data_IF_441310278502
#
_entry.id   IF_441310278502
#
_cell.length_a   1.000
_cell.length_b   1.000
_cell.length_c   1.000
_cell.angle_alpha   90.00
_cell.angle_beta   90.00
_cell.angle_gamma   90.00
#
_symmetry.space_group_name_H-M   'P 1'
#
loop_
_entity.id
_entity.type
_entity.pdbx_description
1 polymer ?
#
# COMPACT_ATOMS: atom_id res chain seq x y z
N UNK A 1 0.37 -19.07 -31.50
CA UNK A 1 -0.82 -17.70 -31.11
C UNK A 1 -0.22 -16.70 -30.95
N UNK A 2 -0.52 -15.69 -31.75
CA UNK A 2 -0.28 -14.29 -30.91
C UNK A 2 -0.81 -13.93 -29.73
N UNK A 3 -0.73 -13.61 -28.56
CA UNK A 3 -1.40 -13.54 -27.55
C UNK A 3 -1.77 -11.97 -27.69
N UNK A 4 -2.23 -10.55 -27.20
CA UNK A 4 -2.23 -9.71 -27.06
C UNK A 4 -1.60 -9.15 -26.17
N UNK A 5 -1.23 -8.18 -26.79
CA UNK A 5 0.04 -7.11 -26.02
C UNK A 5 -0.39 -6.59 -24.69
N UNK A 6 0.12 -6.86 -23.51
CA UNK A 6 -0.25 -6.53 -22.21
C UNK A 6 -0.23 -4.79 -22.10
N UNK A 7 0.10 -4.09 -22.83
CA UNK A 7 0.86 -2.86 -23.20
C UNK A 7 -0.76 -1.77 -22.63
N UNK A 8 -0.93 -0.89 -22.25
CA UNK A 8 -1.26 0.25 -22.12
C UNK A 8 -1.60 1.36 -22.36
N UNK A 9 -2.10 2.10 -23.32
CA UNK A 9 -2.08 3.29 -24.01
C UNK A 9 -2.25 4.30 -23.17
N UNK A 10 -1.75 5.61 -23.96
CA UNK A 10 -1.43 6.86 -22.78
C UNK A 10 -2.77 7.43 -22.74
N UNK A 11 -3.63 6.94 -23.11
CA UNK A 11 -5.45 7.35 -22.97
C UNK A 11 -5.78 5.98 -21.71
N UNK A 12 -5.38 4.97 -21.14
CA UNK A 12 -5.46 4.33 -20.05
C UNK A 12 -5.95 3.11 -20.41
N UNK A 13 -6.27 2.57 -21.82
CA UNK A 13 -7.02 1.45 -22.33
C UNK A 13 -5.98 0.34 -23.20
N UNK A 14 -6.57 -0.93 -22.74
CA UNK A 14 -5.45 -1.70 -23.22
C UNK A 14 -5.10 -1.78 -24.65
N UNK A 15 -4.00 -2.49 -25.00
CA UNK A 15 -3.58 -2.17 -26.22
C UNK A 15 -4.18 -3.12 -27.12
N UNK A 16 -4.37 -2.94 -28.55
CA UNK A 16 -5.25 -3.75 -29.43
C UNK A 16 -4.46 -4.52 -30.20
N UNK A 17 -3.09 -4.18 -30.13
CA UNK A 17 -2.24 -4.46 -31.06
C UNK A 17 -1.62 -5.70 -30.38
N UNK A 18 -1.19 -6.85 -31.50
CA UNK A 18 -0.44 -8.48 -30.94
C UNK A 18 0.36 -8.11 -30.04
N UNK A 19 1.38 -9.00 -29.38
CA UNK A 19 2.52 -8.77 -28.47
C UNK A 19 3.52 -9.56 -29.46
N UNK A 20 4.99 -9.24 -29.96
CA UNK A 20 5.80 -10.10 -30.49
C UNK A 20 5.69 -11.06 -29.92
N UNK A 21 6.36 -12.13 -31.08
CA UNK A 21 6.60 -13.33 -30.96
C UNK A 21 7.48 -13.92 -29.96
N UNK A 22 6.63 -14.59 -29.16
CA UNK A 22 7.41 -14.96 -27.45
C UNK A 22 7.01 -13.87 -26.47
N UNK A 23 6.61 -12.76 -27.32
CA UNK A 23 6.50 -11.58 -25.77
C UNK A 23 5.22 -11.28 -25.40
N UNK A 24 5.20 -10.29 -24.09
CA UNK A 24 4.10 -9.57 -23.68
C UNK A 24 3.76 -8.43 -24.31
N UNK A 25 4.34 -7.92 -24.91
CA UNK A 25 4.48 -6.73 -25.02
C UNK A 25 4.26 -6.19 -26.78
N UNK A 26 3.64 -5.28 -27.61
CA UNK A 26 4.03 -5.15 -28.92
C UNK A 26 5.12 -3.89 -29.10
N UNK A 27 5.65 -4.10 -30.26
CA UNK A 27 6.78 -3.15 -30.19
C UNK A 27 6.63 -1.55 -29.62
N UNK A 28 5.00 -1.13 -29.38
CA UNK A 28 5.14 -0.19 -29.26
C UNK A 28 5.26 0.37 -27.54
N UNK A 29 4.77 -0.89 -26.53
CA UNK A 29 4.50 -0.83 -25.19
C UNK A 29 6.02 -2.01 -24.76
N UNK A 30 6.98 -1.81 -25.52
CA UNK A 30 7.99 -2.59 -25.51
C UNK A 30 9.05 -2.20 -23.53
N UNK A 31 8.99 -0.77 -23.82
CA UNK A 31 9.18 -0.10 -22.45
C UNK A 31 8.46 -0.49 -21.29
N UNK A 32 7.60 -0.73 -21.68
CA UNK A 32 6.56 -1.32 -20.28
C UNK A 32 6.65 -2.39 -19.85
N UNK A 33 8.09 -3.43 -20.33
CA UNK A 33 8.01 -4.40 -20.13
C UNK A 33 9.43 -4.56 -19.24
N UNK A 34 10.40 -3.66 -19.34
CA UNK A 34 11.03 -3.37 -17.98
C UNK A 34 10.71 -2.15 -17.26
N UNK A 35 9.78 -1.51 -16.96
CA UNK A 35 9.45 -0.58 -16.27
C UNK A 35 9.75 -0.53 -15.08
N UNK A 36 10.52 -0.37 -14.19
CA UNK A 36 11.01 -0.19 -12.34
C UNK A 36 9.89 1.01 -12.23
N UNK A 37 9.52 0.78 -10.57
CA UNK A 37 8.80 2.07 -10.29
C UNK A 37 8.76 1.78 -8.65
N UNK A 38 7.70 2.53 -8.09
CA UNK A 38 7.29 2.61 -6.61
C UNK A 38 5.71 2.61 -7.05
N UNK A 39 5.29 1.14 -5.53
CA UNK A 39 3.81 1.67 -5.13
C UNK A 39 3.97 2.43 -4.09
N UNK A 40 2.85 3.13 -3.88
CA UNK A 40 2.97 3.82 -2.62
C UNK A 40 1.23 4.27 -1.83
N UNK A 41 1.49 4.38 -0.72
CA UNK A 41 0.01 4.66 -0.13
C UNK A 41 0.33 5.62 0.11
N UNK A 42 -0.96 6.62 0.36
CA UNK A 42 -1.36 7.87 0.97
C UNK A 42 -2.68 8.68 1.12
N UNK A 43 -2.88 9.01 1.94
CA UNK A 43 -4.25 10.13 2.47
C UNK A 43 -4.03 11.13 3.07
N UNK A 44 -5.32 12.08 2.92
CA UNK A 44 -5.15 13.27 3.28
C UNK A 44 -4.55 13.64 4.81
N UNK A 45 -3.96 14.69 5.38
CA UNK A 45 -3.17 14.47 6.24
C UNK A 45 -4.27 15.02 7.68
N UNK A 46 -5.43 15.55 7.36
CA UNK A 46 -6.67 16.12 7.85
C UNK A 46 -7.23 14.42 8.65
N UNK A 47 -7.77 13.50 7.38
CA UNK A 47 -7.72 12.47 8.19
C UNK A 47 -7.02 11.45 8.84
N UNK A 48 -5.42 11.11 8.44
CA UNK A 48 -4.05 11.05 9.50
C UNK A 48 -4.22 11.69 10.32
N UNK A 49 -4.44 12.37 10.93
CA UNK A 49 -4.20 13.11 12.23
C UNK A 49 -5.95 12.66 12.59
N UNK A 50 -7.56 12.87 12.66
CA UNK A 50 -8.10 12.67 12.87
C UNK A 50 -7.84 11.02 13.31
N UNK A 51 -7.14 10.06 12.63
CA UNK A 51 -7.02 8.78 12.87
C UNK A 51 -5.94 8.17 13.96
N UNK A 52 -5.42 9.28 14.15
CA UNK A 52 -4.11 9.54 15.67
C UNK A 52 -4.61 9.79 16.98
N UNK A 53 -5.97 10.65 16.66
CA UNK A 53 -6.52 11.58 17.53
C UNK A 53 -7.28 10.65 18.41
N UNK A 54 -8.12 10.54 19.36
CA UNK A 54 -8.96 10.29 20.57
C UNK A 54 -10.27 10.60 20.12
N UNK A 55 -11.57 9.59 20.14
CA UNK A 55 -12.62 9.89 18.91
C UNK A 55 -13.17 10.89 19.95
N UNK A 56 -13.34 11.90 21.11
CA UNK A 56 -13.69 12.89 21.38
C UNK A 56 -13.15 14.02 20.74
N UNK A 57 -11.76 14.34 20.42
CA UNK A 57 -10.78 15.23 19.90
C UNK A 57 -10.88 15.44 18.12
N UNK A 58 -11.73 14.57 17.45
CA UNK A 58 -11.30 14.51 15.88
C UNK A 58 -12.25 15.63 15.57
N UNK A 59 -11.64 16.07 14.78
CA UNK A 59 -12.20 16.99 13.96
C UNK A 59 -13.77 16.55 12.79
N UNK A 60 -14.44 17.72 12.77
CA UNK A 60 -15.77 17.41 11.31
C UNK A 60 -14.53 17.72 10.24
N UNK A 61 -15.15 16.59 9.38
CA UNK A 61 -14.72 16.77 7.59
C UNK A 61 -15.61 17.13 7.21
N UNK A 62 -15.72 18.43 6.91
CA UNK A 62 -17.26 18.48 6.00
C UNK A 62 -16.90 18.30 4.42
N UNK A 63 -15.90 19.05 3.75
CA UNK A 63 -15.00 18.83 2.70
C UNK A 63 -15.16 17.66 2.24
N UNK A 64 -15.71 16.44 2.35
CA UNK A 64 -15.27 15.49 1.92
C UNK A 64 -16.38 14.69 1.78
N UNK A 65 -17.13 14.02 0.75
CA UNK A 65 -17.95 13.22 0.65
C UNK A 65 -17.79 11.45 -0.07
N UNK A 66 -18.41 10.74 0.69
CA UNK A 66 -17.90 9.25 -0.36
C UNK A 66 -19.77 8.99 -0.93
N UNK A 67 -19.40 8.54 -2.23
CA UNK A 67 -20.54 7.85 -2.95
C UNK A 67 -20.11 6.86 -2.50
N UNK A 68 -21.58 5.99 -1.88
CA UNK A 68 -21.88 4.52 -0.76
C UNK A 68 -22.22 3.46 -1.57
N UNK A 69 -23.03 4.09 -3.02
CA UNK A 69 -23.59 3.47 -3.96
C UNK A 69 -22.58 2.63 -4.99
N UNK A 70 -21.55 2.44 -4.52
CA UNK A 70 -20.27 1.65 -5.16
C UNK A 70 -19.42 0.73 -4.26
N UNK A 71 -20.05 0.92 -2.79
CA UNK A 71 -19.98 0.40 -1.84
C UNK A 71 -20.87 -0.78 -1.05
N UNK A 72 -21.90 -0.42 -1.53
CA UNK A 72 -23.09 -0.83 -1.33
C UNK A 72 -24.03 -0.92 -1.94
N UNK A 73 -23.68 -2.34 -2.94
CA UNK A 73 -25.18 -3.20 -3.72
C UNK A 73 -26.43 -2.95 -3.14
N UNK A 74 -26.64 -3.25 -1.90
CA UNK A 74 -27.70 -3.70 -1.52
C UNK A 74 -28.65 -2.60 -1.05
N UNK A 75 -27.75 -1.54 -0.63
CA UNK A 75 -28.64 -0.31 -0.41
C UNK A 75 -28.67 1.25 -1.81
N UNK A 76 -29.48 1.60 -1.81
CA UNK A 76 -29.08 3.26 -2.69
C UNK A 76 -28.87 4.23 -1.92
N UNK A 77 -27.68 3.84 -0.91
CA UNK A 77 -27.36 4.79 -0.36
C UNK A 77 -26.54 5.80 -1.18
N UNK A 78 -27.20 7.18 -1.67
CA UNK A 78 -26.31 8.11 -2.35
C UNK A 78 -25.05 8.67 -1.99
N UNK A 79 -24.91 9.94 -2.13
CA UNK A 79 -23.78 10.72 -1.44
C UNK A 79 -23.41 11.28 0.39
N UNK A 80 -22.89 10.68 0.91
CA UNK A 80 -22.94 10.96 2.38
C UNK A 80 -21.64 11.29 2.84
N UNK A 81 -21.78 12.51 3.17
CA UNK A 81 -20.23 13.09 3.82
C UNK A 81 -19.72 12.09 4.78
N UNK A 82 -18.02 12.48 4.98
CA UNK A 82 -17.52 11.60 5.43
C UNK A 82 -17.15 11.22 7.06
N UNK A 83 -17.91 10.19 7.62
CA UNK A 83 -18.15 10.67 9.27
C UNK A 83 -16.71 9.03 9.57
N UNK A 84 -16.00 9.91 10.11
CA UNK A 84 -15.60 9.08 11.31
C UNK A 84 -16.69 7.74 11.98
N UNK A 85 -16.43 6.87 11.05
CA UNK A 85 -17.13 5.47 11.79
C UNK A 85 -15.61 4.36 12.24
N UNK A 86 -16.18 4.90 13.24
CA UNK A 86 -15.10 4.14 14.31
C UNK A 86 -13.35 3.95 13.86
N UNK A 87 -12.62 3.18 13.96
CA UNK A 87 -11.01 3.65 13.83
C UNK A 87 -10.57 2.80 11.76
N UNK A 88 -11.62 3.77 11.04
CA UNK A 88 -11.27 3.60 10.31
C UNK A 88 -10.48 4.79 9.27
N UNK A 89 -10.10 4.95 7.88
CA UNK A 89 -9.67 5.46 7.63
C UNK A 89 -9.42 5.20 5.88
N UNK A 90 -9.33 6.55 5.32
CA UNK A 90 -9.45 6.66 3.43
C UNK A 90 -7.82 6.41 3.42
N UNK A 91 -7.97 5.71 2.02
CA UNK A 91 -6.21 5.26 1.62
C UNK A 91 -6.32 5.27 0.05
N UNK A 92 -5.21 5.84 -0.36
CA UNK A 92 -5.09 5.53 -1.94
C UNK A 92 -3.93 4.64 -2.32
N UNK A 93 -3.81 3.85 -3.08
CA UNK A 93 -2.90 3.31 -3.89
C UNK A 93 -2.38 3.98 -4.88
N UNK A 94 -1.23 4.61 -5.33
CA UNK A 94 -0.53 5.24 -6.20
C UNK A 94 0.66 4.25 -7.15
N UNK A 95 1.12 4.75 -8.25
CA UNK A 95 2.34 4.25 -8.71
C UNK A 95 2.98 5.71 -9.25
N UNK A 96 4.71 5.10 -9.41
CA UNK A 96 5.14 6.18 -10.17
C UNK A 96 6.52 5.40 -10.56
N UNK A 97 6.45 6.24 -11.78
CA UNK A 97 7.98 5.38 -12.71
C UNK A 97 9.06 6.46 -12.46
N UNK A 98 9.19 7.28 -11.69
CA UNK A 98 9.75 8.67 -11.18
C UNK A 98 10.41 7.64 -9.94
N UNK A 99 11.41 8.78 -10.08
CA UNK A 99 12.84 8.26 -8.86
C UNK A 99 12.38 8.20 -7.59
N UNK A 100 11.63 9.16 -6.89
CA UNK A 100 11.00 9.32 -6.23
C UNK A 100 9.57 9.19 -5.75
N UNK A 101 9.01 8.78 -4.92
CA UNK A 101 7.41 9.07 -4.49
C UNK A 101 6.91 10.39 -4.40
N UNK A 102 7.49 11.16 -3.76
CA UNK A 102 7.59 12.58 -3.20
C UNK A 102 7.27 13.70 -4.03
N UNK A 103 7.81 12.97 -5.34
CA UNK A 103 7.35 14.08 -6.48
C UNK A 103 6.01 14.04 -7.29
N UNK A 104 6.16 12.74 -7.16
CA UNK A 104 4.19 12.10 -7.31
C UNK A 104 3.51 12.58 -6.60
N UNK A 105 3.90 12.30 -4.96
CA UNK A 105 2.89 13.61 -4.54
C UNK A 105 2.69 14.82 -4.16
N UNK A 106 3.78 15.46 -4.71
CA UNK A 106 3.77 17.10 -5.02
C UNK A 106 3.12 17.16 -6.15
N UNK A 107 2.71 16.89 -7.41
CA UNK A 107 1.97 16.72 -7.92
C UNK A 107 0.58 17.03 -8.04
N UNK A 108 0.09 15.80 -6.74
CA UNK A 108 -1.10 14.98 -6.52
C UNK A 108 -1.68 16.62 -5.47
N UNK A 109 -0.53 16.86 -4.78
CA UNK A 109 -1.12 17.61 -3.58
C UNK A 109 -1.45 19.18 -4.36
N UNK A 110 -1.21 19.50 -5.56
CA UNK A 110 -1.04 20.82 -6.57
C UNK A 110 -2.39 20.45 -7.21
N UNK A 111 -2.91 18.75 -7.79
CA UNK A 111 -3.83 18.78 -8.36
C UNK A 111 -5.39 18.80 -7.72
N UNK A 112 -4.91 18.04 -6.28
CA UNK A 112 -6.25 17.88 -5.19
C UNK A 112 -6.39 19.33 -4.28
N UNK A 113 -5.59 20.22 -4.53
CA UNK A 113 -6.01 21.47 -3.82
C UNK A 113 -5.62 21.12 -2.10
N UNK A 114 -4.76 20.04 -1.86
CA UNK A 114 -5.51 19.54 -0.08
C UNK A 114 -3.77 19.22 -0.23
N UNK A 115 -3.79 18.94 1.45
CA UNK A 115 -2.39 18.36 2.33
C UNK A 115 -2.88 16.85 1.85
N UNK A 116 -1.78 15.72 0.75
CA UNK A 116 -1.39 14.51 1.16
C UNK A 116 -0.16 14.15 2.10
N UNK A 117 -0.20 12.76 2.88
CA UNK A 117 0.58 12.71 3.29
C UNK A 117 0.37 11.03 3.17
N UNK A 118 2.43 10.18 2.85
CA UNK A 118 2.68 9.23 2.71
C UNK A 118 2.28 8.42 3.97
N UNK A 119 1.85 7.04 3.90
CA UNK A 119 1.99 6.29 5.14
C UNK A 119 2.73 5.56 4.74
N UNK A 120 3.88 5.52 5.59
CA UNK A 120 4.96 5.08 5.30
C UNK A 120 5.05 4.11 7.13
N UNK A 121 5.93 3.05 6.68
CA UNK A 121 5.82 2.11 7.81
C UNK A 121 5.92 2.80 9.37
N UNK A 122 6.22 3.56 9.63
CA UNK A 122 6.70 4.59 10.99
C UNK A 122 4.81 4.74 11.07
N UNK A 123 4.40 5.24 10.57
CA UNK A 123 2.83 5.63 10.52
C UNK A 123 2.37 4.70 10.63
N UNK A 124 2.25 3.16 9.92
CA UNK A 124 1.51 2.47 9.81
C UNK A 124 1.86 2.07 11.82
N UNK A 125 2.70 1.94 12.13
CA UNK A 125 2.85 1.56 13.44
C UNK A 125 2.25 2.27 14.36
N UNK A 126 2.60 3.67 14.21
CA UNK A 126 1.39 4.52 15.06
C UNK A 126 0.15 4.26 15.07
N UNK A 127 -0.43 3.53 13.99
CA UNK A 127 -1.80 2.93 14.35
C UNK A 127 -2.11 1.95 14.84
N UNK A 128 -1.07 0.81 14.87
CA UNK A 128 -1.08 -0.31 15.95
C UNK A 128 -1.14 0.17 17.55
N UNK A 129 0.00 1.21 17.65
CA UNK A 129 0.60 1.49 18.73
C UNK A 129 -0.46 2.09 19.57
N UNK A 130 -1.48 2.66 18.86
CA UNK A 130 -2.89 3.54 19.47
C UNK A 130 -3.90 2.44 20.27
N UNK A 131 -4.08 1.17 19.42
CA UNK A 131 -5.30 -0.09 19.71
C UNK A 131 -4.22 -0.91 20.93
N UNK A 132 -3.20 -1.04 21.37
CA UNK A 132 -2.65 -1.82 22.68
C UNK A 132 -2.80 -0.76 23.95
N UNK A 133 -2.74 0.31 23.80
CA UNK A 133 -3.08 1.32 24.54
C UNK A 133 -4.32 1.30 25.38
N UNK A 134 -5.16 1.04 24.82
CA UNK A 134 -6.87 1.05 25.24
C UNK A 134 -7.23 -0.39 25.51
N UNK A 135 -6.57 -0.97 25.53
CA UNK A 135 -6.64 -2.46 25.81
C UNK A 135 -6.12 -2.85 26.92
N UNK A 136 -5.68 -2.17 27.34
CA UNK A 136 -4.37 -2.75 28.12
C UNK A 136 -5.07 -2.50 29.96
N UNK A 137 -5.89 -1.64 29.48
CA UNK A 137 -7.17 -1.64 30.94
C UNK A 137 -7.34 -2.80 31.96
N UNK A 138 -7.63 -3.52 30.99
CA UNK A 138 -8.67 -4.88 31.68
C UNK A 138 -7.82 -6.35 31.79
N UNK A 139 -6.99 -6.48 30.82
CA UNK A 139 -5.99 -7.74 30.89
C UNK A 139 -4.45 -7.70 31.14
N UNK A 140 -4.18 -6.66 31.37
CA UNK A 140 -2.71 -6.28 32.18
C UNK A 140 -2.40 -7.05 33.42
N UNK A 141 -3.31 -6.52 34.48
CA UNK A 141 -3.85 -7.18 35.70
C UNK A 141 -3.35 -8.98 35.98
N UNK A 142 -3.81 -9.91 34.99
CA UNK A 142 -3.31 -11.29 35.04
C UNK A 142 -2.09 -11.56 34.66
N UNK A 143 -2.20 -10.89 33.22
CA UNK A 143 -0.55 -11.02 32.77
C UNK A 143 0.97 -10.18 33.66
N UNK A 144 0.57 -9.23 34.12
CA UNK A 144 1.25 -8.48 35.45
C UNK A 144 1.22 -9.58 36.39
N UNK A 145 0.50 -10.13 36.99
CA UNK A 145 0.50 -10.78 37.96
C UNK A 145 1.06 -12.18 37.71
N UNK A 146 0.89 -12.83 36.65
CA UNK A 146 1.97 -13.93 35.97
C UNK A 146 2.99 -13.77 36.06
N UNK A 147 3.48 -13.00 35.39
CA UNK A 147 4.68 -12.71 35.00
C UNK A 147 5.73 -12.17 36.60
N UNK A 148 4.62 -11.39 37.26
CA UNK A 148 5.29 -11.01 38.98
C UNK A 148 5.25 -12.63 39.78
N UNK A 149 4.55 -13.37 39.07
CA UNK A 149 4.87 -15.01 39.84
C UNK A 149 6.08 -15.21 39.52
N UNK A 150 6.18 -15.43 38.34
CA UNK A 150 7.50 -16.30 37.64
C UNK A 150 8.73 -15.69 37.98
N UNK A 151 8.69 -14.00 37.75
CA UNK A 151 9.77 -13.14 38.32
C UNK A 151 10.56 -13.66 39.97
N UNK A 152 9.73 -14.47 40.45
CA UNK A 152 10.03 -15.12 41.79
C UNK A 152 10.91 -16.41 41.54
N UNK A 153 10.14 -17.45 40.54
CA UNK A 153 11.11 -18.78 39.88
C UNK A 153 12.34 -18.65 39.30
N UNK A 154 12.77 -17.15 39.23
CA UNK A 154 14.30 -16.62 38.60
C UNK A 154 15.35 -17.25 39.95
N UNK A 155 16.12 -18.01 39.61
CA UNK A 155 17.15 -18.56 40.49
C UNK A 155 18.13 -17.75 40.64
N UNK A 156 18.27 -16.31 41.53
CA UNK A 156 19.25 -15.41 41.21
C UNK A 156 20.94 -15.86 41.57
N UNK A 157 20.78 -15.93 39.79
CA UNK A 157 22.53 -15.86 39.49
C UNK A 157 23.22 -14.48 39.30
N UNK A 158 23.84 -13.77 40.43
CA UNK A 158 24.14 -12.17 40.26
C UNK A 158 24.83 -11.87 39.30
N UNK A 159 24.12 -11.41 38.27
CA UNK A 159 25.21 -10.07 37.76
C UNK A 159 24.41 -8.46 37.50
N UNK A 160 25.12 -7.34 38.28
CA UNK A 160 24.71 -6.45 38.18
C UNK A 160 24.88 -5.66 36.66
N UNK A 161 23.83 -5.56 36.08
CA UNK A 161 23.70 -5.01 34.30
C UNK A 161 22.45 -3.98 34.58
N UNK A 162 23.02 -2.72 34.70
CA UNK A 162 22.33 -1.94 34.25
C UNK A 162 21.05 -1.55 33.25
N UNK A 163 20.12 -0.91 34.10
CA UNK A 163 18.87 -0.50 33.11
C UNK A 163 18.97 0.21 32.42
N UNK A 164 19.10 -0.01 31.12
CA UNK A 164 18.90 0.90 29.76
C UNK A 164 17.69 0.38 29.63
N UNK A 165 16.42 0.47 29.48
CA UNK A 165 15.05 0.58 29.15
C UNK A 165 15.41 0.57 27.68
N UNK A 166 16.34 0.29 26.93
CA UNK A 166 15.96 0.70 24.77
C UNK A 166 14.42 0.61 24.67
N UNK A 167 13.64 1.36 24.57
CA UNK A 167 12.23 1.33 23.82
C UNK A 167 13.06 0.86 22.25
N UNK A 168 12.85 -0.46 22.25
CA UNK A 168 12.87 -1.10 20.90
C UNK A 168 12.13 -0.56 19.59
N UNK A 169 12.56 0.47 19.12
CA UNK A 169 11.97 1.07 18.22
C UNK A 169 11.44 0.08 16.83
N UNK A 170 10.09 -1.02 17.27
CA UNK A 170 10.09 -1.68 16.42
C UNK A 170 9.94 -1.05 15.21
N UNK A 171 10.24 -1.82 14.28
CA UNK A 171 11.03 -1.42 12.58
C UNK A 171 9.90 -2.84 11.66
N UNK A 172 9.61 -1.79 10.97
CA UNK A 172 9.09 -3.27 9.87
C UNK A 172 9.96 -3.48 8.83
N UNK A 173 10.02 -4.72 8.69
CA UNK A 173 11.61 -5.47 7.79
C UNK A 173 10.52 -5.81 6.79
N UNK A 174 10.65 -4.39 5.72
CA UNK A 174 10.32 -4.07 4.37
C UNK A 174 10.95 -4.09 3.53
N UNK A 175 11.47 -5.20 2.43
CA UNK A 175 13.08 -5.20 1.78
C UNK A 175 12.42 -4.34 0.40
N UNK A 176 11.61 -4.38 -0.03
CA UNK A 176 11.27 -3.44 -1.09
C UNK A 176 11.17 -1.75 -0.80
N UNK A 177 10.93 -1.41 0.14
CA UNK A 177 10.41 -0.03 0.64
C UNK A 177 11.77 0.50 0.84
N UNK A 178 11.66 2.02 -0.07
CA UNK A 178 12.87 2.64 -0.42
C UNK A 178 12.08 4.06 -1.19
N UNK A 179 12.65 4.94 -0.49
CA UNK A 179 11.96 6.37 -1.37
C UNK A 179 10.54 6.84 -1.20
N UNK A 180 10.04 6.43 0.06
CA UNK A 180 8.49 6.61 0.45
C UNK A 180 7.43 5.43 -0.80
N UNK A 181 8.15 4.19 -0.94
CA UNK A 181 7.70 4.04 -2.11
C UNK A 181 7.79 1.97 -1.72
N UNK A 182 7.13 1.36 -2.26
CA UNK A 182 7.72 -0.34 -2.43
C UNK A 182 8.04 -0.84 -3.85
N UNK A 183 9.82 -0.52 -4.18
CA UNK A 183 10.06 -0.50 -5.42
C UNK A 183 9.49 -2.31 -5.76
N UNK A 184 9.12 -2.12 -7.66
CA UNK A 184 8.62 -3.32 -8.15
C UNK A 184 8.81 -3.15 -9.83
N UNK A 185 8.69 -4.24 -10.18
CA UNK A 185 8.91 -4.10 -11.96
C UNK A 185 7.18 -3.96 -11.72
N UNK A 186 7.16 -3.17 -13.03
CA UNK A 186 5.19 -3.21 -13.63
C UNK A 186 5.08 -2.71 -12.62
N UNK A 187 5.01 -1.58 -12.23
CA UNK A 187 4.50 -0.82 -11.51
C UNK A 187 2.77 -0.71 -11.63
N UNK A 188 2.71 -0.27 -13.03
CA UNK A 188 0.79 -0.29 -13.28
C UNK A 188 0.37 -1.80 -12.78
N UNK A 189 0.96 -2.83 -13.53
CA UNK A 189 0.28 -4.27 -13.35
C UNK A 189 0.17 -4.64 -11.82
N UNK A 190 1.23 -4.33 -10.95
CA UNK A 190 1.02 -4.52 -9.42
C UNK A 190 0.16 -3.45 -8.69
N UNK A 191 0.51 -2.48 -9.05
CA UNK A 191 -0.93 -1.32 -8.48
C UNK A 191 -2.18 -1.80 -9.12
N UNK A 192 -2.95 -2.84 -9.97
CA UNK A 192 -3.70 -2.95 -10.24
C UNK A 192 -4.27 -4.78 -9.44
N UNK A 193 -3.15 -5.17 -9.10
CA UNK A 193 -3.43 -6.43 -8.26
C UNK A 193 -3.50 -5.93 -7.36
N UNK A 194 -2.96 -5.09 -6.66
CA UNK A 194 -3.05 -4.39 -5.40
C UNK A 194 -4.65 -3.74 -5.04
N UNK A 195 -5.28 -2.83 -6.24
CA UNK A 195 -6.33 -2.65 -6.20
C UNK A 195 -7.80 -3.31 -6.09
N UNK A 196 -7.28 -4.41 -7.02
CA UNK A 196 -8.47 -5.43 -7.19
C UNK A 196 -8.23 -6.35 -5.58
N UNK A 197 -7.08 -6.63 -5.04
CA UNK A 197 -7.26 -7.18 -3.55
C UNK A 197 -8.10 -6.23 -2.76
N UNK A 198 -7.38 -5.17 -2.81
CA UNK A 198 -8.01 -4.09 -1.52
C UNK A 198 -9.72 -3.66 -1.88
N UNK A 199 -10.08 -3.73 -3.26
CA UNK A 199 -11.42 -4.04 -3.50
C UNK A 199 -12.55 -5.16 -3.05
N UNK A 200 -11.69 -6.01 -2.90
CA UNK A 200 -12.22 -7.53 -2.84
C UNK A 200 -12.32 -7.43 -1.85
N UNK A 201 -11.39 -7.03 -0.35
CA UNK A 201 -11.50 -7.32 0.47
C UNK A 201 -12.21 -5.99 1.42
N UNK A 202 -12.46 -4.84 1.36
CA UNK A 202 -12.73 -3.70 1.94
C UNK A 202 -14.00 -2.98 0.53
N UNK A 203 -14.45 -3.02 -0.11
CA UNK A 203 -14.65 -2.44 -1.41
C UNK A 203 -14.01 -0.85 -2.53
N UNK A 204 -14.59 -0.68 -2.74
CA UNK A 204 -14.18 0.45 -4.04
C UNK A 204 -15.12 1.63 -3.47
N UNK A 205 -14.37 3.12 -2.85
CA UNK A 205 -15.08 3.90 -2.80
C UNK A 205 -14.38 4.94 -4.15
N UNK A 206 -15.68 5.54 -4.37
CA UNK A 206 -14.84 7.22 -5.24
C UNK A 206 -15.47 7.99 -3.75
N UNK A 207 -14.84 9.12 -3.69
CA UNK A 207 -14.65 10.26 -3.11
C UNK A 207 -14.80 11.73 -3.80
N UNK A 208 -16.01 12.36 -3.33
CA UNK A 208 -16.04 13.45 -4.13
C UNK A 208 -15.51 14.44 -2.78
N UNK A 209 -14.19 15.22 -3.61
CA UNK A 209 -13.52 16.39 -3.08
C UNK A 209 -13.86 18.19 -3.31
N UNK A 210 -14.34 18.77 -2.25
CA UNK A 210 -14.63 19.95 -2.60
C UNK A 210 -13.79 21.08 -2.82
N UNK A 211 -12.18 20.99 -2.76
CA UNK A 211 -11.47 21.76 -3.06
C UNK A 211 -11.19 21.58 -4.50
N UNK A 212 -11.23 20.54 -5.59
CA UNK A 212 -11.04 20.47 -6.54
C UNK A 212 -11.81 20.17 -8.02
N UNK A 213 -13.15 20.34 -6.78
CA UNK A 213 -14.59 20.13 -7.62
C UNK A 213 -14.56 18.74 -8.44
N UNK A 214 -13.87 17.66 -8.17
CA UNK A 214 -13.64 16.22 -8.56
C UNK A 214 -13.96 15.24 -7.76
N UNK A 215 -14.10 14.04 -8.70
CA UNK A 215 -14.79 12.77 -8.19
C UNK A 215 -13.09 11.93 -8.55
N UNK A 216 -12.42 11.72 -7.02
CA UNK A 216 -11.30 10.90 -6.96
C UNK A 216 -11.90 9.33 -6.80
N UNK A 217 -11.43 8.32 -7.44
CA UNK A 217 -12.04 6.91 -7.53
C UNK A 217 -10.50 6.46 -7.19
N UNK A 218 -10.64 4.80 -6.99
CA UNK A 218 -9.82 4.13 -6.01
C UNK A 218 -9.58 4.68 -4.73
N UNK A 219 -10.18 4.92 -3.91
CA UNK A 219 -10.23 5.16 -2.69
C UNK A 219 -10.30 3.88 -2.05
N UNK A 220 -10.34 3.66 -0.64
CA UNK A 220 -10.38 2.06 0.11
C UNK A 220 -10.58 2.97 1.27
N UNK A 221 -11.65 2.96 2.19
CA UNK A 221 -11.61 2.95 3.25
C UNK A 221 -11.53 1.80 4.28
N UNK A 222 -10.12 1.62 4.69
CA UNK A 222 -9.72 0.58 6.01
C UNK A 222 -9.64 0.86 6.80
N UNK A 223 -9.81 -0.59 8.00
CA UNK A 223 -9.22 -0.30 9.25
C UNK A 223 -8.13 0.40 9.74
N UNK A 224 -7.31 1.49 10.65
CA UNK A 224 -6.19 1.62 10.74
C UNK A 224 -5.15 0.55 11.38
N UNK A 225 -5.64 -0.57 12.07
CA UNK A 225 -5.43 -1.17 12.64
C UNK A 225 -4.71 -3.09 11.65
N UNK A 226 -5.21 -2.67 10.59
CA UNK A 226 -4.85 -3.43 9.10
C UNK A 226 -3.54 -2.85 8.62
N UNK A 227 -3.01 -1.80 8.64
CA UNK A 227 -2.54 -1.02 7.86
C UNK A 227 -1.11 -1.59 7.65
N UNK A 228 -0.85 -2.36 9.13
CA UNK A 228 0.51 -2.88 9.06
C UNK A 228 0.28 -3.91 8.01
N UNK A 229 -0.59 -5.12 7.94
CA UNK A 229 -0.75 -5.91 7.25
C UNK A 229 -0.82 -5.76 5.27
N UNK A 230 -1.74 -4.02 5.50
CA UNK A 230 -1.50 -3.72 3.80
C UNK A 230 -0.36 -3.78 3.28
N UNK A 231 0.50 -3.29 4.34
CA UNK A 231 1.75 -3.01 3.92
C UNK A 231 2.41 -4.60 3.47
N UNK A 232 2.39 -5.16 4.31
CA UNK A 232 3.10 -6.73 4.09
C UNK A 232 2.38 -7.27 3.48
N UNK A 233 1.30 -6.89 2.47
CA UNK A 233 0.79 -7.79 1.60
C UNK A 233 1.10 -6.79 0.16
N UNK A 234 1.49 -5.63 0.38
CA UNK A 234 2.08 -4.95 -0.69
C UNK A 234 3.51 -5.02 -1.07
N UNK A 235 4.31 -5.17 0.14
CA UNK A 235 5.90 -6.00 0.08
C UNK A 235 5.65 -7.08 -0.31
N UNK A 236 5.37 -8.30 -0.41
CA UNK A 236 4.75 -9.28 -1.12
C UNK A 236 4.49 -9.46 -2.42
N UNK A 237 3.36 -8.71 -3.07
CA UNK A 237 3.45 -8.11 -4.31
C UNK A 237 4.72 -7.69 -5.17
N UNK A 238 5.05 -6.92 -4.46
CA UNK A 238 6.45 -6.47 -4.73
C UNK A 238 7.46 -6.57 -5.23
N UNK A 239 7.91 -7.71 -4.06
CA UNK A 239 8.56 -8.84 -3.82
C UNK A 239 8.59 -9.95 -4.96
N UNK A 240 7.57 -10.27 -5.15
CA UNK A 240 7.11 -11.31 -6.47
C UNK A 240 7.68 -10.82 -7.72
N UNK A 241 6.87 -9.70 -8.22
CA UNK A 241 7.46 -8.80 -8.98
C UNK A 241 8.91 -9.16 -9.27
N UNK A 242 9.63 -8.26 -8.57
CA UNK A 242 10.98 -8.11 -8.86
C UNK A 242 11.95 -9.66 -9.19
N UNK A 243 11.00 -10.79 -8.43
CA UNK A 243 11.46 -11.84 -8.62
C UNK A 243 11.26 -12.43 -9.73
N UNK A 244 10.35 -12.61 -10.32
CA UNK A 244 10.07 -13.00 -11.79
C UNK A 244 10.54 -11.89 -13.00
N UNK A 245 10.58 -10.62 -12.74
CA UNK A 245 11.74 -9.73 -13.68
C UNK A 245 13.25 -10.74 -13.80
N UNK A 246 13.87 -10.72 -12.05
CA UNK A 246 15.14 -11.05 -12.14
C UNK A 246 15.39 -13.32 -12.83
N UNK A 247 14.40 -14.11 -12.73
CA UNK A 247 14.46 -15.32 -13.33
C UNK A 247 14.12 -15.05 -14.80
N UNK A 248 13.19 -14.18 -15.38
CA UNK A 248 13.26 -13.67 -17.15
C UNK A 248 14.55 -13.29 -17.64
N UNK A 249 15.26 -12.48 -16.64
CA UNK A 249 16.26 -12.02 -17.35
C UNK A 249 17.77 -13.05 -17.70
N UNK A 250 17.88 -13.74 -16.67
CA UNK A 250 18.93 -14.94 -16.81
C UNK A 250 18.30 -15.84 -17.82
N UNK A 251 16.97 -16.03 -18.09
CA UNK A 251 16.93 -17.12 -19.06
C UNK A 251 17.36 -15.97 -20.59
N UNK A 252 16.82 -14.96 -21.04
CA UNK A 252 17.16 -14.39 -22.34
C UNK A 252 18.39 -14.67 -22.94
N UNK A 253 19.71 -14.79 -21.82
CA UNK A 253 20.72 -15.14 -22.57
C UNK A 253 20.85 -16.83 -23.48
N UNK A 254 20.15 -17.38 -22.69
CA UNK A 254 19.98 -18.83 -22.82
C UNK A 254 19.26 -19.25 -24.18
N UNK A 255 17.90 -18.23 -24.84
CA UNK A 255 17.31 -18.75 -25.32
C UNK A 255 17.69 -17.79 -26.92
N UNK A 256 18.23 -17.12 -26.68
CA UNK A 256 19.25 -16.46 -27.73
C UNK A 256 20.23 -17.35 -28.21
N UNK A 257 21.18 -17.78 -27.26
CA UNK A 257 22.13 -18.25 -27.60
C UNK A 257 21.42 -19.74 -28.64
N UNK A 258 20.41 -20.64 -28.45
CA UNK A 258 19.44 -21.61 -28.52
C UNK A 258 19.32 -21.04 -30.26
N UNK A 259 18.36 -20.16 -30.14
CA UNK A 259 17.81 -19.43 -31.49
C UNK A 259 19.22 -19.18 -32.70
N UNK A 260 20.25 -18.76 -32.24
CA UNK A 260 21.57 -18.85 -33.13
C UNK A 260 22.04 -19.32 -33.66
N UNK A 261 22.01 -20.63 -32.55
CA UNK A 261 22.64 -22.12 -33.58
C UNK A 261 21.52 -23.08 -33.96
N UNK A 262 20.18 -22.59 -33.89
CA UNK A 262 19.04 -23.07 -35.05
C UNK A 262 18.83 -22.32 -36.58
N UNK A 263 19.89 -21.38 -36.49
CA UNK A 263 19.77 -20.94 -37.73
C UNK A 263 20.73 -20.69 -38.55
N UNK A 264 21.84 -21.79 -38.34
CA UNK A 264 23.26 -21.95 -38.88
C UNK A 264 23.23 -23.77 -39.30
N UNK A 265 22.22 -23.88 -39.07
CA UNK A 265 21.79 -25.07 -39.94
C UNK A 265 20.68 -25.81 -40.96
#
# INVERSE_FOLDING_TARGET
>A
MSSQCLGITQKGTPCKLNAKQGGRYCRHHEVQETSEGYIYIYTFEELYENAILSRKERNQISWLAIDESKLNKAKKVGITPWQHQGDEILIKIGMTTRDDVSIRLAEWRKQCKREIIPINPSRALQFYSLDSNTRHSKKSNIIDKVSRLFSKLDLSGGSTSSKTSSTATQTLNLSTYKRNGFRCTHPRDVEREIHEWLWHKYGKGNVLCEACHKTHHEWVRVPVREMVSIMYTIEGICSRSEYAAATSKRERPYKLKRAAEQKTS
#
